data_IF_709019280590
#
_entry.id   IF_709019280590
#
_cell.length_a   1.000
_cell.length_b   1.000
_cell.length_c   1.000
_cell.angle_alpha   90.00
_cell.angle_beta   90.00
_cell.angle_gamma   90.00
#
_symmetry.space_group_name_H-M   'P 1'
#
loop_
_entity.id
_entity.type
_entity.pdbx_description
1 polymer ?
#
# COMPACT_ATOMS: atom_id res chain seq x y z
N UNK A 1 19.48 -7.79 26.69
CA UNK A 1 19.44 -6.82 25.54
C UNK A 1 20.44 -7.50 24.35
N UNK A 2 21.45 -7.70 24.53
CA UNK A 2 22.68 -8.30 23.44
C UNK A 2 21.88 -8.98 22.35
N UNK A 3 21.43 -10.53 22.78
CA UNK A 3 20.94 -11.49 22.30
C UNK A 3 20.05 -10.96 21.29
N UNK A 4 18.76 -10.61 22.10
CA UNK A 4 17.46 -10.31 21.17
C UNK A 4 18.23 -9.40 19.90
N UNK A 5 18.77 -8.24 20.05
CA UNK A 5 19.33 -7.65 18.65
C UNK A 5 20.18 -8.24 17.96
N UNK A 6 21.23 -9.30 18.60
CA UNK A 6 21.62 -10.21 17.61
C UNK A 6 21.14 -11.07 16.61
N UNK A 7 19.96 -11.31 17.32
CA UNK A 7 18.64 -12.05 16.09
C UNK A 7 17.86 -11.39 15.11
N UNK A 8 18.28 -10.25 14.96
CA UNK A 8 17.43 -9.49 13.88
C UNK A 8 15.97 -9.09 14.23
N UNK A 9 15.63 -8.41 13.63
CA UNK A 9 13.73 -8.07 13.45
C UNK A 9 13.07 -9.04 12.65
N UNK A 10 13.74 -9.97 12.35
CA UNK A 10 13.22 -10.79 11.31
C UNK A 10 12.77 -11.91 12.35
N UNK A 11 13.20 -11.88 13.16
CA UNK A 11 13.20 -13.73 14.66
C UNK A 11 12.09 -12.90 15.82
N UNK A 12 11.06 -13.63 15.65
CA UNK A 12 9.85 -13.14 17.17
C UNK A 12 11.13 -13.49 18.54
N UNK A 13 10.57 -12.60 19.11
CA UNK A 13 11.72 -12.43 20.45
C UNK A 13 10.54 -11.79 21.53
N UNK A 14 9.85 -12.58 22.00
CA UNK A 14 9.31 -12.26 23.64
C UNK A 14 9.63 -12.06 24.87
N UNK A 15 10.04 -10.82 25.48
CA UNK A 15 10.29 -10.69 26.70
C UNK A 15 9.27 -10.62 27.42
N UNK A 16 9.17 -11.02 29.10
CA UNK A 16 8.11 -11.54 29.63
C UNK A 16 9.15 -11.03 31.27
N UNK A 17 7.65 -10.21 31.99
CA UNK A 17 8.53 -10.08 33.33
C UNK A 17 7.78 -11.29 34.09
N UNK A 18 8.38 -11.66 35.28
CA UNK A 18 7.78 -12.81 35.98
C UNK A 18 6.86 -11.88 36.98
N UNK A 19 6.17 -10.90 37.06
CA UNK A 19 5.09 -10.36 37.81
C UNK A 19 3.95 -10.77 36.41
N UNK A 20 4.44 -10.42 35.21
CA UNK A 20 2.81 -10.37 34.18
C UNK A 20 2.50 -11.61 34.42
N UNK A 21 2.98 -12.82 35.08
CA UNK A 21 2.36 -14.32 35.05
C UNK A 21 1.46 -14.52 36.08
N UNK A 22 1.31 -13.31 36.79
CA UNK A 22 0.61 -13.39 37.95
C UNK A 22 -0.39 -12.09 37.75
N UNK A 23 -1.59 -12.81 36.98
CA UNK A 23 -2.33 -12.18 36.71
C UNK A 23 -3.58 -12.12 37.34
N UNK A 24 -4.44 -11.15 37.64
CA UNK A 24 -5.99 -12.00 38.40
C UNK A 24 -6.88 -11.70 37.16
N UNK A 25 -6.72 -11.51 36.17
CA UNK A 25 -7.82 -11.46 34.89
C UNK A 25 -7.37 -13.15 34.21
N UNK A 26 -6.29 -14.03 33.86
CA UNK A 26 -6.07 -14.78 33.39
C UNK A 26 -5.43 -15.99 34.19
N UNK A 27 -5.71 -17.29 33.98
CA UNK A 27 -4.83 -18.17 34.44
C UNK A 27 -3.32 -18.59 34.56
N UNK A 28 -2.39 -18.71 35.32
CA UNK A 28 -0.86 -18.45 35.02
C UNK A 28 -0.54 -19.61 33.63
N UNK A 29 -1.25 -20.47 33.63
CA UNK A 29 -0.58 -22.01 32.72
C UNK A 29 -1.00 -21.07 31.20
N UNK A 30 -2.08 -20.00 31.33
CA UNK A 30 -2.57 -19.33 30.13
C UNK A 30 -1.65 -18.54 29.72
N UNK A 31 -1.34 -17.63 30.66
CA UNK A 31 -0.32 -16.35 30.78
C UNK A 31 1.10 -17.11 30.18
N UNK A 32 1.60 -18.18 30.74
CA UNK A 32 2.75 -18.64 29.71
C UNK A 32 2.35 -19.56 28.41
N UNK A 33 1.76 -20.20 28.12
CA UNK A 33 0.90 -20.67 26.60
C UNK A 33 0.43 -19.40 25.75
N UNK A 34 -0.06 -18.38 25.98
CA UNK A 34 0.19 -17.01 25.17
C UNK A 34 2.06 -16.50 24.97
N UNK A 35 2.36 -16.81 25.84
CA UNK A 35 3.94 -16.34 25.63
C UNK A 35 4.46 -16.98 24.79
N UNK A 36 4.39 -18.53 24.98
CA UNK A 36 5.44 -19.22 23.86
C UNK A 36 4.12 -19.58 22.45
N UNK A 37 3.17 -19.05 22.37
CA UNK A 37 2.62 -18.90 21.84
C UNK A 37 3.26 -17.65 20.53
N UNK A 38 3.57 -16.86 21.20
CA UNK A 38 4.00 -15.31 20.40
C UNK A 38 4.90 -15.33 20.30
N UNK A 39 5.96 -16.23 20.95
CA UNK A 39 7.64 -16.50 20.62
C UNK A 39 7.63 -17.34 19.03
N UNK A 40 6.51 -17.64 18.45
CA UNK A 40 6.84 -19.06 17.47
C UNK A 40 6.26 -18.28 16.36
N UNK A 41 6.71 -18.03 15.68
CA UNK A 41 6.76 -16.98 14.01
C UNK A 41 6.94 -17.84 12.88
N UNK A 42 5.47 -17.73 12.50
CA UNK A 42 5.30 -18.41 10.76
C UNK A 42 5.97 -17.26 9.80
N UNK A 43 6.70 -17.38 8.73
CA UNK A 43 6.25 -16.83 7.94
C UNK A 43 6.12 -17.33 6.69
N UNK A 44 4.68 -16.58 5.85
CA UNK A 44 4.58 -16.56 4.77
C UNK A 44 4.76 -15.98 3.97
N UNK A 45 5.53 -16.31 2.48
CA UNK A 45 5.58 -15.17 1.37
C UNK A 45 4.71 -15.70 0.16
N UNK A 46 4.44 -14.70 0.00
CA UNK A 46 3.34 -14.24 -1.14
C UNK A 46 3.56 -13.61 -2.14
N UNK A 47 2.93 -13.50 -3.27
CA UNK A 47 3.80 -12.93 -4.83
C UNK A 47 2.66 -12.11 -5.04
N UNK A 48 2.73 -11.14 -4.87
CA UNK A 48 1.02 -10.02 -5.66
C UNK A 48 1.84 -9.32 -7.03
N UNK A 49 0.69 -8.90 -7.93
CA UNK A 49 1.35 -8.12 -8.94
C UNK A 49 0.47 -6.91 -8.60
N UNK A 50 1.68 -5.84 -8.41
CA UNK A 50 1.70 -4.55 -8.90
C UNK A 50 2.02 -3.84 -9.99
N UNK A 51 0.85 -3.12 -10.43
CA UNK A 51 1.02 -2.16 -11.42
C UNK A 51 1.32 -1.08 -11.54
N UNK A 52 2.37 -0.11 -11.97
CA UNK A 52 2.90 1.16 -11.06
C UNK A 52 3.17 2.13 -12.53
N UNK A 53 2.45 3.38 -12.70
CA UNK A 53 2.50 4.10 -13.37
C UNK A 53 2.24 5.54 -13.44
N UNK A 54 2.81 6.21 -14.24
CA UNK A 54 2.09 7.58 -14.46
C UNK A 54 0.49 7.63 -15.31
N UNK A 55 -0.67 8.41 -14.57
CA UNK A 55 -1.61 8.29 -15.23
C UNK A 55 -1.63 9.48 -16.28
N UNK A 56 -1.68 9.25 -17.37
CA UNK A 56 -2.19 10.34 -18.81
C UNK A 56 -3.36 10.75 -18.07
N UNK A 57 -4.22 10.09 -18.09
CA UNK A 57 -5.74 10.85 -18.47
C UNK A 57 -6.79 9.14 -17.75
N UNK A 58 -7.69 10.10 -17.47
CA UNK A 58 -8.56 9.25 -16.90
C UNK A 58 -9.87 9.63 -17.10
N UNK A 59 -10.96 8.54 -17.84
CA UNK A 59 -11.95 8.89 -18.66
C UNK A 59 -13.16 8.54 -17.76
N UNK A 60 -13.83 8.60 -17.36
CA UNK A 60 -14.93 7.85 -16.05
C UNK A 60 -16.52 8.33 -16.71
N UNK A 61 -16.80 7.36 -17.85
CA UNK A 61 -18.43 7.28 -18.07
C UNK A 61 -18.98 6.92 -17.10
N UNK A 62 -19.90 7.98 -16.48
CA UNK A 62 -21.36 8.04 -15.86
C UNK A 62 -22.31 8.00 -16.82
N UNK A 63 -23.17 6.85 -16.92
CA UNK A 63 -24.39 6.96 -17.18
C UNK A 63 -25.27 8.02 -17.15
N UNK A 64 -25.77 8.65 -17.69
CA UNK A 64 -26.75 9.89 -17.67
C UNK A 64 -27.98 9.88 -16.24
N UNK A 65 -27.99 8.91 -16.11
CA UNK A 65 -29.21 8.12 -14.95
C UNK A 65 -29.55 7.75 -14.01
N UNK A 66 -28.13 8.35 -13.45
CA UNK A 66 -28.04 7.75 -12.01
C UNK A 66 -27.70 6.77 -10.96
N UNK A 67 -28.21 6.00 -11.81
CA UNK A 67 -28.42 4.47 -11.24
C UNK A 67 -27.33 3.70 -12.28
N UNK A 68 -26.74 3.82 -13.32
CA UNK A 68 -26.05 2.82 -14.32
C UNK A 68 -24.30 2.48 -13.61
N UNK A 69 -24.21 1.35 -13.87
CA UNK A 69 -22.62 0.68 -13.95
C UNK A 69 -21.48 2.21 -14.21
N UNK A 70 -20.52 2.20 -13.04
CA UNK A 70 -19.45 3.42 -13.54
C UNK A 70 -18.25 2.84 -14.06
N UNK A 71 -18.63 2.71 -15.53
CA UNK A 71 -17.33 2.00 -16.47
C UNK A 71 -16.32 3.36 -16.71
N UNK A 72 -14.66 3.03 -16.51
CA UNK A 72 -14.15 4.13 -16.96
C UNK A 72 -12.63 3.81 -17.48
N UNK A 73 -12.16 4.17 -18.65
CA UNK A 73 -11.36 4.08 -18.69
C UNK A 73 -9.28 4.74 -18.29
N UNK A 74 -8.78 4.06 -18.42
CA UNK A 74 -7.17 4.81 -17.15
C UNK A 74 -6.52 4.37 -18.33
N UNK A 75 -5.51 5.66 -19.24
CA UNK A 75 -4.11 5.52 -19.61
C UNK A 75 -3.09 5.60 -18.39
N UNK A 76 -2.47 4.41 -18.05
CA UNK A 76 -1.38 4.95 -17.81
C UNK A 76 0.13 4.60 -18.66
N UNK A 77 0.99 5.34 -18.33
CA UNK A 77 2.53 5.84 -18.72
C UNK A 77 3.54 5.08 -18.03
N UNK A 78 4.65 4.30 -19.02
CA UNK A 78 5.68 4.07 -18.01
C UNK A 78 7.03 4.56 -19.18
N UNK A 79 8.18 4.73 -19.07
CA UNK A 79 9.05 5.26 -19.43
C UNK A 79 9.51 4.22 -20.84
N UNK A 80 8.90 2.72 -20.81
CA UNK A 80 9.02 2.19 -22.13
C UNK A 80 7.53 1.44 -22.80
N UNK A 81 6.66 1.47 -22.26
CA UNK A 81 4.73 1.43 -22.67
C UNK A 81 4.13 2.08 -21.64
N UNK A 82 3.17 1.98 -22.48
CA UNK A 82 1.52 3.36 -22.54
C UNK A 82 0.46 2.19 -22.46
N UNK A 83 -0.40 1.90 -21.75
CA UNK A 83 -1.01 0.87 -21.53
C UNK A 83 -2.54 1.13 -20.94
N UNK A 84 -3.45 1.33 -21.94
CA UNK A 84 -4.69 1.56 -21.99
C UNK A 84 -5.67 0.50 -20.97
N UNK A 85 -6.29 0.48 -19.64
CA UNK A 85 -6.93 -0.35 -18.69
C UNK A 85 -8.52 0.08 -18.40
N UNK A 86 -9.46 -0.87 -18.64
CA UNK A 86 -10.63 -0.48 -18.55
C UNK A 86 -10.91 -1.17 -17.33
N UNK A 87 -11.56 -0.02 -16.21
CA UNK A 87 -11.89 0.30 -15.05
C UNK A 87 -13.01 -0.38 -14.99
N UNK A 88 -13.31 -1.23 -13.60
CA UNK A 88 -14.66 -1.68 -13.39
C UNK A 88 -15.00 -0.16 -11.94
N UNK A 89 -16.36 -0.38 -11.63
CA UNK A 89 -17.06 0.37 -10.60
C UNK A 89 -16.32 0.81 -9.35
N UNK A 90 -15.49 -0.53 -8.85
CA UNK A 90 -15.00 -0.35 -7.47
C UNK A 90 -13.60 0.05 -7.78
N UNK A 91 -13.14 0.00 -8.94
CA UNK A 91 -11.83 0.80 -8.49
C UNK A 91 -11.84 2.49 -8.86
N UNK A 92 -13.00 3.10 -9.76
CA UNK A 92 -13.51 4.31 -10.20
C UNK A 92 -13.65 4.52 -8.34
N UNK A 93 -14.40 3.61 -7.60
CA UNK A 93 -14.94 4.76 -6.34
C UNK A 93 -13.57 4.68 -5.27
N UNK A 94 -12.29 3.91 -6.18
CA UNK A 94 -10.87 4.08 -5.16
C UNK A 94 -10.40 4.98 -5.52
N UNK A 95 -10.13 5.46 -6.88
CA UNK A 95 -9.67 6.91 -7.53
C UNK A 95 -10.21 7.98 -7.26
N UNK A 96 -11.50 7.90 -6.99
CA UNK A 96 -12.05 9.41 -6.47
C UNK A 96 -12.07 9.45 -5.18
N UNK A 97 -11.80 8.38 -4.16
CA UNK A 97 -11.17 8.48 -2.92
C UNK A 97 -10.10 8.99 -2.88
N UNK A 98 -9.23 8.65 -3.95
CA UNK A 98 -7.59 9.21 -3.63
C UNK A 98 -7.54 10.30 -4.69
N UNK A 99 -8.60 11.06 -5.43
CA UNK A 99 -8.74 12.42 -5.54
C UNK A 99 -7.51 12.06 -7.06
N UNK A 100 -7.43 11.23 -7.42
CA UNK A 100 -6.37 10.80 -8.50
C UNK A 100 -6.76 11.84 -9.84
N UNK A 101 -5.15 12.83 -10.46
CA UNK A 101 -5.84 13.92 -11.35
C UNK A 101 -4.54 13.15 -12.35
N UNK A 102 -4.84 13.34 -13.48
CA UNK A 102 -3.34 13.70 -14.71
C UNK A 102 -2.21 13.88 -14.24
N UNK A 103 -1.44 12.67 -14.34
CA UNK A 103 0.26 13.40 -13.74
C UNK A 103 0.74 12.74 -12.37
N UNK A 104 -0.33 11.96 -11.70
CA UNK A 104 -0.26 11.41 -10.75
C UNK A 104 0.20 10.10 -10.66
N UNK A 105 1.60 9.72 -9.77
CA UNK A 105 2.09 8.57 -10.14
C UNK A 105 1.31 7.22 -8.98
N UNK A 106 0.64 6.33 -9.82
CA UNK A 106 -0.28 5.53 -8.28
C UNK A 106 0.69 3.60 -8.58
N UNK A 107 0.40 3.70 -7.74
CA UNK A 107 0.31 1.90 -7.96
C UNK A 107 -1.02 1.01 -7.21
N UNK A 108 -1.54 0.41 -8.30
CA UNK A 108 -2.63 -0.46 -8.46
C UNK A 108 -2.17 -2.30 -7.97
N UNK A 109 -3.04 -2.44 -7.03
CA UNK A 109 -2.87 -3.75 -6.32
C UNK A 109 -3.76 -4.67 -7.25
N UNK A 110 -3.14 -5.20 -8.22
CA UNK A 110 -4.15 -5.92 -9.62
C UNK A 110 -5.11 -7.08 -8.52
N UNK A 111 -5.16 -7.77 -7.49
CA UNK A 111 -5.07 -8.87 -6.80
C UNK A 111 -6.18 -8.03 -6.06
N UNK A 112 -5.90 -7.21 -5.07
CA UNK A 112 -6.87 -6.29 -4.22
C UNK A 112 -7.81 -4.71 -4.86
N UNK A 113 -7.79 -4.90 -6.46
CA UNK A 113 -7.95 -3.34 -6.79
C UNK A 113 -7.38 -2.25 -5.65
N UNK A 114 -6.83 -2.33 -5.06
CA UNK A 114 -6.52 -1.08 -4.02
C UNK A 114 -5.50 -0.28 -4.48
N UNK A 115 -5.90 1.14 -5.22
CA UNK A 115 -4.95 2.18 -5.41
C UNK A 115 -4.55 3.18 -4.41
N UNK A 116 -3.34 3.03 -4.59
CA UNK A 116 -2.31 4.02 -3.32
C UNK A 116 -1.60 4.94 -4.79
N UNK A 117 -1.77 6.13 -4.04
CA UNK A 117 -1.26 7.56 -4.51
C UNK A 117 0.45 7.59 -4.06
N UNK A 118 1.45 7.93 -4.88
CA UNK A 118 2.66 7.75 -4.30
C UNK A 118 3.70 9.07 -4.76
N UNK A 119 2.76 9.60 -5.90
CA UNK A 119 3.37 11.32 -5.52
C UNK A 119 2.67 11.61 -7.37
N UNK A 120 3.25 13.35 -7.82
CA UNK A 120 3.25 13.54 -9.11
C UNK A 120 4.33 13.05 -9.76
N UNK A 121 4.48 13.17 -11.17
CA UNK A 121 5.08 13.44 -12.02
C UNK A 121 6.10 14.80 -12.61
N UNK A 122 7.16 15.02 -13.10
CA UNK A 122 7.80 16.05 -13.13
C UNK A 122 7.31 16.76 -14.21
N UNK A 123 6.62 15.89 -15.17
CA UNK A 123 6.09 16.60 -16.29
C UNK A 123 5.20 17.30 -16.83
N UNK A 124 4.25 17.09 -15.38
CA UNK A 124 2.87 18.06 -15.35
C UNK A 124 3.43 19.27 -14.05
N UNK A 125 3.84 18.65 -13.55
CA UNK A 125 4.16 19.67 -12.03
C UNK A 125 4.10 20.99 -12.51
N UNK A 126 4.18 21.47 -13.53
CA UNK A 126 4.28 23.14 -13.51
C UNK A 126 3.51 23.46 -13.85
N UNK A 127 1.67 23.19 -13.75
CA UNK A 127 0.73 23.21 -14.17
C UNK A 127 0.05 23.50 -13.47
N UNK A 128 0.45 23.60 -12.35
CA UNK A 128 -0.03 23.28 -10.69
C UNK A 128 0.57 23.90 -10.07
N UNK A 129 0.74 25.72 -9.51
CA UNK A 129 1.43 26.06 -8.57
C UNK A 129 0.94 26.79 -7.47
N UNK A 130 0.27 25.80 -6.93
CA UNK A 130 -0.33 26.28 -5.62
C UNK A 130 -0.26 25.24 -4.69
N UNK A 131 0.57 24.25 -4.66
CA UNK A 131 0.97 22.94 -3.65
C UNK A 131 2.40 23.24 -3.00
N UNK A 132 3.02 23.12 -1.94
CA UNK A 132 4.30 23.34 -1.55
C UNK A 132 4.93 21.97 -2.16
N UNK A 133 6.10 22.02 -2.59
CA UNK A 133 6.95 21.36 -2.95
C UNK A 133 7.43 20.08 -2.01
N UNK A 134 6.91 18.62 -2.30
CA UNK A 134 6.97 17.58 -1.56
C UNK A 134 8.27 16.95 -3.03
N UNK A 135 9.63 17.15 -3.38
CA UNK A 135 10.02 16.97 -4.15
C UNK A 135 10.93 15.81 -4.01
N UNK A 136 10.68 15.05 -3.30
CA UNK A 136 12.19 14.00 -2.04
C UNK A 136 11.44 13.03 -2.09
N UNK A 137 11.17 11.56 -2.99
CA UNK A 137 11.13 10.72 -2.31
C UNK A 137 11.14 9.76 -3.46
N UNK A 138 11.11 10.23 -4.34
CA UNK A 138 11.06 9.07 -5.66
C UNK A 138 12.41 8.06 -5.79
N UNK A 139 13.74 8.52 -5.69
CA UNK A 139 14.40 8.10 -5.70
C UNK A 139 15.24 6.96 -4.33
N UNK A 140 14.39 7.57 -3.29
CA UNK A 140 14.86 6.52 -2.16
C UNK A 140 14.02 5.19 -1.69
N UNK A 141 13.06 5.00 -2.49
CA UNK A 141 12.30 3.55 -2.02
C UNK A 141 12.56 2.72 -3.10
N UNK A 142 13.08 3.10 -4.86
CA UNK A 142 13.52 2.20 -5.54
C UNK A 142 14.99 1.12 -5.02
N UNK A 143 15.80 1.60 -4.41
CA UNK A 143 16.90 1.46 -4.11
C UNK A 143 17.26 0.42 -2.84
N UNK A 144 16.02 0.17 -2.19
CA UNK A 144 15.86 -0.44 -0.91
C UNK A 144 14.61 -1.86 -1.02
N UNK A 145 14.14 -1.83 -1.68
CA UNK A 145 13.80 -3.37 -2.12
C UNK A 145 14.48 -4.35 -3.29
N UNK A 146 15.69 -3.95 -3.99
CA UNK A 146 16.49 -5.35 -3.80
C UNK A 146 17.59 -5.80 -2.60
#
# INVERSE_FOLDING_TARGET
MGLAQALGPDTPFTSMAGSEIFSLEMSKTEALTQAIRKSIGIRIKEESEIIEGEVVEVVVERAAGGGGARVGKLTLKTTDMETNYDMGAKMIDSLLKEKVQAGDVITIDKATGKINKLGRSFARARDYDATGMYLLCILYVIYRVI
#
